data_IF_296974757471
#
_entry.id   IF_296974757471
#
_cell.length_a   1.000
_cell.length_b   1.000
_cell.length_c   1.000
_cell.angle_alpha   90.00
_cell.angle_beta   90.00
_cell.angle_gamma   90.00
#
_symmetry.space_group_name_H-M   'P 1'
#
loop_
_entity.id
_entity.type
_entity.pdbx_description
1 polymer ?
#
# COMPACT_ATOMS: atom_id res chain seq x y z
N UNK A 1 9.95 8.62 -17.51
CA UNK A 1 9.63 7.15 -18.16
C UNK A 1 8.95 6.26 -17.24
N UNK A 2 7.88 6.22 -17.35
CA UNK A 2 7.08 4.39 -16.50
C UNK A 2 7.96 3.61 -17.13
N UNK A 3 8.40 2.44 -16.61
CA UNK A 3 8.95 1.55 -16.70
C UNK A 3 7.47 0.50 -17.59
N UNK A 4 8.79 0.42 -18.90
CA UNK A 4 7.56 -0.12 -19.68
C UNK A 4 6.78 -1.50 -19.36
N UNK A 5 8.04 -2.37 -18.66
CA UNK A 5 7.31 -3.69 -18.24
C UNK A 5 6.45 -3.51 -16.94
N UNK A 6 5.94 -2.78 -16.30
CA UNK A 6 4.86 -2.18 -15.88
C UNK A 6 3.38 -2.39 -16.32
N UNK A 7 3.42 -2.19 -17.46
CA UNK A 7 2.31 -2.02 -18.63
C UNK A 7 1.63 -3.66 -19.10
N UNK A 8 2.89 -4.29 -19.18
CA UNK A 8 2.73 -5.35 -19.93
C UNK A 8 2.15 -6.52 -19.18
N UNK A 9 2.15 -6.29 -18.07
CA UNK A 9 1.70 -7.83 -17.03
C UNK A 9 0.20 -8.19 -16.76
N UNK A 10 -0.74 -9.09 -17.56
CA UNK A 10 -1.95 -8.88 -17.26
C UNK A 10 -2.60 -8.56 -15.56
N UNK A 11 -3.68 -8.25 -15.49
CA UNK A 11 -4.24 -8.45 -14.27
C UNK A 11 -4.60 -9.74 -14.02
N UNK A 12 -5.05 -9.75 -12.98
CA UNK A 12 -5.15 -11.72 -12.63
C UNK A 12 -6.47 -11.20 -12.50
N UNK A 13 -7.62 -11.74 -13.24
CA UNK A 13 -8.78 -11.75 -13.02
C UNK A 13 -9.60 -12.22 -12.32
N UNK A 14 -8.80 -13.56 -11.39
CA UNK A 14 -9.64 -14.25 -10.56
C UNK A 14 -9.29 -14.29 -8.89
N UNK A 15 -8.53 -12.78 -8.49
CA UNK A 15 -8.58 -12.36 -7.47
C UNK A 15 -9.68 -12.33 -7.01
N UNK A 16 -10.21 -12.39 -5.64
CA UNK A 16 -10.83 -12.42 -4.92
C UNK A 16 -11.12 -10.76 -4.60
N UNK A 17 -12.55 -10.16 -4.30
CA UNK A 17 -13.11 -8.83 -4.48
C UNK A 17 -14.28 -9.00 -3.10
N UNK A 18 -14.25 -7.85 -2.69
CA UNK A 18 -15.17 -7.70 -1.83
C UNK A 18 -16.42 -6.76 -2.42
N UNK A 19 -17.60 -7.74 -1.96
CA UNK A 19 -19.06 -7.15 -2.44
C UNK A 19 -19.34 -5.70 -1.62
N UNK A 20 -20.33 -5.21 -2.21
CA UNK A 20 -20.90 -3.78 -1.41
C UNK A 20 -21.16 -3.70 -0.29
N UNK A 21 -21.15 -4.98 0.56
CA UNK A 21 -22.09 -5.41 1.97
C UNK A 21 -20.75 -4.96 2.49
N UNK A 22 -19.39 -5.68 2.16
CA UNK A 22 -18.33 -5.86 2.68
C UNK A 22 -17.58 -4.56 2.78
N UNK A 23 -17.40 -3.73 1.70
CA UNK A 23 -17.01 -2.59 1.55
C UNK A 23 -17.73 -1.39 1.96
N UNK A 24 -19.06 -1.18 2.51
CA UNK A 24 -19.69 -0.60 3.30
C UNK A 24 -19.39 -1.13 5.02
N UNK A 25 -19.31 -2.18 5.27
CA UNK A 25 -18.72 -2.51 6.50
C UNK A 25 -17.18 -1.90 6.64
N UNK A 26 -16.47 -1.94 5.32
CA UNK A 26 -14.93 -1.41 5.41
C UNK A 26 -15.13 -0.18 5.87
N UNK A 27 -15.72 0.54 4.94
CA UNK A 27 -15.84 2.19 4.67
C UNK A 27 -16.63 2.60 6.29
N UNK A 28 -17.14 2.01 7.12
CA UNK A 28 -17.74 2.17 7.79
C UNK A 28 -16.28 2.16 9.60
N UNK A 29 -16.05 1.11 8.85
CA UNK A 29 -14.77 0.78 9.87
C UNK A 29 -13.66 1.77 10.07
N UNK A 30 -13.40 2.31 9.10
CA UNK A 30 -12.09 3.55 9.02
C UNK A 30 -13.09 4.82 9.00
N UNK A 31 -13.96 5.01 9.57
CA UNK A 31 -14.91 6.09 10.01
C UNK A 31 -14.82 7.10 8.37
N UNK A 32 -14.93 6.78 7.11
CA UNK A 32 -15.04 7.10 5.83
C UNK A 32 -15.80 8.16 5.39
N UNK A 33 -15.75 9.92 5.73
CA UNK A 33 -16.55 10.87 5.69
C UNK A 33 -17.58 10.62 4.46
N UNK A 34 -18.38 11.13 5.08
CA UNK A 34 -19.69 11.21 3.82
C UNK A 34 -19.53 11.59 1.95
N UNK A 35 -19.08 12.90 2.57
CA UNK A 35 -18.19 13.52 0.98
C UNK A 35 -17.70 11.84 0.37
N UNK A 36 -16.90 11.45 0.95
CA UNK A 36 -16.03 10.39 0.15
C UNK A 36 -17.27 9.01 -0.19
N UNK A 37 -18.34 9.03 0.59
CA UNK A 37 -19.31 7.82 0.06
C UNK A 37 -19.94 8.23 -0.54
N UNK A 38 -20.69 9.83 -0.68
CA UNK A 38 -20.95 10.27 -2.29
C UNK A 38 -20.12 10.56 -3.39
N UNK A 39 -18.95 10.28 -3.62
CA UNK A 39 -18.07 9.69 -4.33
C UNK A 39 -18.78 9.02 -5.42
N UNK A 40 -18.81 9.82 -6.89
CA UNK A 40 -19.19 8.93 -8.21
C UNK A 40 -18.32 8.12 -8.43
N UNK A 41 -17.07 7.88 -8.13
CA UNK A 41 -16.34 6.95 -8.02
C UNK A 41 -16.73 5.40 -7.78
N UNK A 42 -17.64 4.92 -6.49
CA UNK A 42 -18.45 4.35 -5.79
C UNK A 42 -19.71 3.94 -6.50
N UNK A 43 -20.67 4.73 -7.00
CA UNK A 43 -21.64 4.60 -8.37
C UNK A 43 -20.99 4.33 -9.86
N UNK A 44 -19.98 4.68 -10.45
CA UNK A 44 -19.63 3.86 -11.80
C UNK A 44 -17.67 3.57 -11.35
N UNK A 45 -17.54 2.49 -10.96
CA UNK A 45 -15.89 1.81 -10.97
C UNK A 45 -15.08 2.04 -12.41
N UNK A 46 -15.56 2.39 -13.30
CA UNK A 46 -14.63 3.57 -14.63
C UNK A 46 -14.06 4.46 -14.04
N UNK A 47 -14.59 5.36 -13.04
CA UNK A 47 -13.95 6.33 -12.44
C UNK A 47 -12.55 6.19 -11.69
N UNK A 48 -13.08 5.16 -11.20
CA UNK A 48 -11.77 5.00 -10.06
C UNK A 48 -10.25 5.21 -11.03
N UNK A 49 -10.10 5.18 -12.47
CA UNK A 49 -9.32 4.69 -13.11
C UNK A 49 -8.55 6.58 -13.65
N UNK A 50 -9.35 7.35 -13.11
CA UNK A 50 -9.24 8.48 -13.71
C UNK A 50 -8.77 9.58 -12.33
N UNK A 51 -7.53 10.44 -12.56
CA UNK A 51 -7.15 11.62 -11.72
C UNK A 51 -8.27 12.38 -10.79
N UNK A 52 -9.38 12.56 -11.85
CA UNK A 52 -10.14 13.74 -11.48
C UNK A 52 -11.08 13.29 -10.45
N UNK A 53 -11.55 12.05 -10.36
CA UNK A 53 -12.16 11.29 -9.88
C UNK A 53 -11.69 10.14 -9.06
N UNK A 54 -10.51 9.44 -9.39
CA UNK A 54 -9.73 8.35 -8.60
C UNK A 54 -9.41 9.14 -7.50
N UNK A 55 -8.43 9.68 -7.83
CA UNK A 55 -7.23 10.26 -6.67
C UNK A 55 -7.63 10.80 -5.60
N UNK A 56 -8.54 11.76 -5.39
CA UNK A 56 -9.09 12.45 -4.39
C UNK A 56 -9.66 11.13 -3.26
N UNK A 57 -10.45 10.29 -3.77
CA UNK A 57 -10.66 8.75 -2.87
C UNK A 57 -9.76 8.04 -2.67
N UNK A 58 -8.85 8.09 -3.64
CA UNK A 58 -7.39 6.97 -2.93
C UNK A 58 -7.27 7.65 -2.19
N UNK A 59 -6.74 9.04 -2.16
CA UNK A 59 -6.60 9.71 -1.12
C UNK A 59 -6.73 9.55 0.64
N UNK A 60 -8.31 10.04 0.12
CA UNK A 60 -9.49 9.83 1.34
C UNK A 60 -8.98 8.38 1.99
N UNK A 61 -8.91 7.31 1.75
CA UNK A 61 -8.83 5.89 1.57
C UNK A 61 -7.88 5.73 2.14
N UNK A 62 -6.36 5.66 1.78
CA UNK A 62 -5.03 5.59 2.24
C UNK A 62 -5.15 6.63 4.10
N UNK A 63 -5.51 7.84 3.76
CA UNK A 63 -5.60 8.30 5.15
C UNK A 63 -6.39 7.98 6.17
N UNK A 64 -7.78 8.18 5.88
CA UNK A 64 -8.84 6.89 6.66
C UNK A 64 -8.24 5.59 7.32
N UNK A 65 -7.64 4.41 6.31
CA UNK A 65 -7.10 3.17 6.40
C UNK A 65 -5.95 3.40 7.75
N UNK A 66 -4.98 4.01 7.35
CA UNK A 66 -3.79 4.35 8.17
C UNK A 66 -4.24 4.87 9.40
N UNK A 67 -5.20 5.71 9.88
CA UNK A 67 -5.55 6.10 11.02
C UNK A 67 -6.57 5.16 11.51
N UNK A 68 -7.04 4.19 10.83
CA UNK A 68 -8.04 3.42 11.76
C UNK A 68 -7.89 2.05 11.69
N UNK A 69 -6.89 1.62 11.24
CA UNK A 69 -5.96 0.62 10.77
C UNK A 69 -4.80 -0.06 11.28
N UNK A 70 -4.46 0.05 12.53
CA UNK A 70 -3.39 -0.38 13.14
C UNK A 70 -2.01 -1.10 12.66
N UNK A 71 -0.92 -0.70 12.53
CA UNK A 71 0.66 -1.51 12.12
C UNK A 71 0.45 -2.25 13.22
N UNK A 72 0.09 -3.65 13.51
CA UNK A 72 0.37 -4.45 14.90
C UNK A 72 0.87 -5.54 14.18
N UNK A 73 1.61 -6.48 15.36
CA UNK A 73 1.81 -8.17 15.06
C UNK A 73 1.59 -8.42 16.31
N UNK A 74 0.18 -8.05 17.35
CA UNK A 74 -0.12 -9.09 18.20
C UNK A 74 -0.55 -10.70 17.95
N UNK A 75 -0.93 -10.74 16.57
CA UNK A 75 -1.11 -12.22 16.36
C UNK A 75 -0.54 -13.01 17.03
N UNK A 76 0.81 -12.51 16.52
CA UNK A 76 2.40 -13.32 17.02
C UNK A 76 3.15 -13.67 18.23
N UNK A 77 1.99 -13.10 19.10
CA UNK A 77 2.57 -12.54 20.37
C UNK A 77 0.81 -13.48 21.47
N UNK A 78 0.13 -12.91 20.96
CA UNK A 78 -1.56 -13.41 21.75
C UNK A 78 -2.59 -14.05 21.60
N UNK A 79 -1.97 -15.40 19.60
CA UNK A 79 -3.03 -15.76 19.86
C UNK A 79 -1.97 -17.33 19.91
N UNK A 80 -2.81 -17.91 19.57
CA UNK A 80 -2.67 -19.70 20.09
C UNK A 80 -2.08 -20.20 18.63
N UNK A 81 -2.40 -19.92 17.93
CA UNK A 81 -1.84 -20.48 16.27
C UNK A 81 -0.09 -18.98 15.90
N UNK A 82 -0.11 -17.99 16.51
CA UNK A 82 0.93 -17.18 15.90
C UNK A 82 1.32 -17.43 14.69
N UNK A 83 0.47 -16.64 13.77
CA UNK A 83 0.84 -17.15 12.44
C UNK A 83 0.02 -16.36 11.84
N UNK A 84 0.61 -14.95 11.19
CA UNK A 84 0.26 -14.57 9.74
C UNK A 84 -1.03 -15.17 9.19
N UNK A 85 -1.49 -14.24 8.10
CA UNK A 85 -2.60 -14.82 7.07
C UNK A 85 -2.22 -13.84 5.56
N UNK A 86 -2.89 -14.07 4.56
CA UNK A 86 -2.81 -13.62 3.42
C UNK A 86 -4.00 -13.94 2.82
N UNK A 87 -5.37 -15.20 3.28
CA UNK A 87 -6.11 -15.05 3.37
C UNK A 87 -7.05 -14.03 3.26
N UNK A 88 -8.14 -13.62 2.06
CA UNK A 88 -8.94 -12.48 2.05
C UNK A 88 -9.70 -12.08 2.84
N UNK A 89 -10.30 -13.18 3.41
CA UNK A 89 -11.54 -13.64 4.37
C UNK A 89 -11.38 -13.65 5.68
N UNK A 90 -10.02 -14.19 5.96
CA UNK A 90 -9.38 -14.13 7.35
C UNK A 90 -9.04 -12.54 7.50
N UNK A 91 -8.86 -11.67 6.56
CA UNK A 91 -8.02 -10.40 7.00
C UNK A 91 -8.87 -9.48 7.00
N UNK A 92 -10.33 -9.99 6.42
CA UNK A 92 -11.63 -9.38 6.46
C UNK A 92 -12.09 -9.04 7.64
N UNK A 93 -12.27 -10.86 8.26
CA UNK A 93 -12.62 -10.68 9.47
C UNK A 93 -12.01 -9.88 10.59
N UNK A 94 -10.24 -9.95 10.45
CA UNK A 94 -9.96 -9.27 11.31
C UNK A 94 -9.50 -7.75 11.61
N UNK A 95 -9.55 -7.35 10.05
CA UNK A 95 -9.57 -5.80 10.07
C UNK A 95 -10.86 -4.81 10.28
N UNK A 96 -12.19 -5.69 10.08
CA UNK A 96 -13.42 -4.88 9.70
C UNK A 96 -14.26 -5.25 10.77
N UNK A 97 -14.24 -6.73 11.29
CA UNK A 97 -15.35 -7.84 12.63
C UNK A 97 -14.64 -7.45 13.22
N UNK A 98 -13.10 -8.29 13.73
CA UNK A 98 -12.77 -7.45 15.06
C UNK A 98 -12.21 -6.73 15.54
N UNK A 99 -11.81 -5.63 14.45
CA UNK A 99 -11.38 -4.18 14.43
C UNK A 99 -10.18 -4.48 14.79
N UNK A 100 -9.13 -5.27 14.61
CA UNK A 100 -7.44 -5.28 14.60
C UNK A 100 -6.54 -4.80 13.68
N UNK A 101 -5.44 -4.82 13.99
CA UNK A 101 -4.78 -4.22 12.78
C UNK A 101 -3.81 -5.36 11.60
N UNK A 102 -2.90 -5.28 11.42
CA UNK A 102 -1.76 -6.34 10.83
C UNK A 102 -0.48 -5.64 10.33
N UNK A 103 0.54 -6.41 10.31
CA UNK A 103 1.50 -6.16 9.30
C UNK A 103 1.43 -5.73 7.54
N UNK A 104 2.82 -5.37 7.21
CA UNK A 104 2.74 -5.01 6.30
C UNK A 104 2.30 -5.47 4.87
N UNK A 105 2.35 -7.07 4.98
CA UNK A 105 1.82 -7.97 3.86
C UNK A 105 0.38 -7.76 3.86
N UNK A 106 -0.28 -7.72 5.36
CA UNK A 106 -1.44 -8.13 5.53
C UNK A 106 -2.44 -6.79 5.17
N UNK A 107 -1.96 -5.74 5.86
CA UNK A 107 -2.64 -4.18 5.25
C UNK A 107 -2.63 -3.80 4.11
N UNK A 108 -1.62 -4.23 3.43
CA UNK A 108 -1.08 -3.36 2.16
C UNK A 108 -2.20 -5.01 0.89
N UNK A 109 -2.16 -6.09 1.44
CA UNK A 109 -3.04 -7.38 0.52
C UNK A 109 -4.87 -7.08 0.61
N UNK A 110 -5.09 -6.77 2.10
CA UNK A 110 -6.75 -5.71 2.16
C UNK A 110 -6.86 -5.36 1.48
N UNK A 111 -5.70 -4.03 1.50
CA UNK A 111 -6.43 -2.58 1.11
C UNK A 111 -5.98 -2.66 -0.47
N UNK A 112 -5.45 -3.05 -1.18
CA UNK A 112 -5.11 -4.02 -2.46
C UNK A 112 -6.60 -4.22 -3.12
N UNK A 113 -6.94 -4.78 -1.97
CA UNK A 113 -8.60 -5.89 -2.28
C UNK A 113 -9.66 -5.19 -2.42
N UNK A 114 -9.79 -3.92 -1.34
CA UNK A 114 -10.49 -2.75 -1.40
C UNK A 114 -10.33 -2.38 -2.55
N UNK A 115 -9.38 -1.91 -2.82
CA UNK A 115 -9.17 -0.94 -3.89
C UNK A 115 -9.49 -1.16 -5.23
N UNK A 116 -9.03 -2.75 -5.55
CA UNK A 116 -10.29 -3.06 -6.49
C UNK A 116 -11.42 -3.47 -6.76
N UNK A 117 -11.74 -3.86 -6.09
CA UNK A 117 -13.64 -3.67 -5.67
C UNK A 117 -13.90 -2.58 -5.93
N UNK A 118 -13.73 -1.88 -5.74
CA UNK A 118 -13.99 -0.28 -6.00
C UNK A 118 -13.91 -0.03 -7.47
N UNK A 119 -12.88 -0.59 -8.26
CA UNK A 119 -12.50 -0.19 -9.81
C UNK A 119 -11.15 -0.01 -9.93
N UNK A 120 -10.33 0.03 -9.24
CA UNK A 120 -8.97 0.38 -9.29
C UNK A 120 -7.93 -0.57 -10.06
N UNK A 121 -7.32 -0.30 -11.00
CA UNK A 121 -6.03 -1.22 -11.46
C UNK A 121 -4.99 -1.18 -10.29
N UNK A 122 -4.55 -1.89 -9.58
CA UNK A 122 -3.46 -2.41 -8.71
C UNK A 122 -2.98 -3.31 -8.74
N UNK A 123 -1.47 -3.35 -8.55
CA UNK A 123 -0.35 -4.19 -8.47
C UNK A 123 0.44 -4.25 -7.39
N UNK A 124 0.34 -5.10 -6.55
CA UNK A 124 1.43 -5.75 -5.30
C UNK A 124 2.57 -5.86 -5.83
N UNK A 125 3.28 -5.33 -5.04
CA UNK A 125 4.92 -4.98 -5.28
C UNK A 125 5.57 -5.73 -3.89
N UNK A 126 6.55 -6.40 -4.44
CA UNK A 126 7.29 -7.04 -2.84
C UNK A 126 8.64 -5.00 -2.94
N UNK A 127 8.59 -5.13 -1.52
CA UNK A 127 9.82 -3.93 -0.63
C UNK A 127 11.19 -4.46 -0.57
N UNK A 128 12.13 -4.25 -0.53
CA UNK A 128 13.15 -4.21 0.94
C UNK A 128 12.99 -3.33 2.03
N UNK A 129 13.06 -3.51 2.71
CA UNK A 129 13.32 -2.01 4.39
C UNK A 129 14.52 -1.80 4.45
N UNK A 130 15.46 -0.63 3.76
CA UNK A 130 16.56 -0.37 4.43
C UNK A 130 16.85 -0.15 5.88
N UNK A 131 17.66 -0.92 6.26
CA UNK A 131 18.58 -0.64 7.84
C UNK A 131 18.70 0.39 8.60
N UNK A 132 18.84 1.71 7.53
CA UNK A 132 18.15 2.71 8.57
C UNK A 132 17.06 3.12 9.29
N UNK A 133 16.18 2.69 8.81
CA UNK A 133 14.73 2.24 9.71
C UNK A 133 14.73 1.43 10.78
N UNK A 134 15.85 1.00 11.34
CA UNK A 134 15.85 -0.08 12.46
C UNK A 134 15.07 0.68 13.21
N UNK A 135 14.82 -0.24 14.50
CA UNK A 135 14.38 0.54 15.91
C UNK A 135 15.78 0.60 16.35
N UNK A 136 16.94 -0.56 16.16
CA UNK A 136 17.98 -0.41 16.92
C UNK A 136 19.09 1.10 16.89
N UNK A 137 19.44 1.08 16.99
CA UNK A 137 20.45 2.38 16.95
C UNK A 137 21.65 1.91 16.10
N UNK A 138 22.13 1.02 16.93
CA UNK A 138 23.56 0.23 16.26
C UNK A 138 23.74 0.02 15.03
N UNK A 139 22.26 -0.42 14.62
CA UNK A 139 21.85 -1.04 13.41
C UNK A 139 21.58 0.03 12.06
N UNK A 140 20.95 1.29 12.93
CA UNK A 140 21.07 2.25 11.73
C UNK A 140 22.17 3.05 11.81
N UNK A 141 23.17 3.10 12.49
CA UNK A 141 24.49 3.67 12.81
C UNK A 141 25.40 2.94 11.69
N UNK A 142 25.36 1.77 12.21
CA UNK A 142 26.58 0.45 11.09
C UNK A 142 26.43 0.03 9.62
N UNK A 143 25.13 0.16 9.62
CA UNK A 143 23.94 -0.75 8.64
C UNK A 143 23.07 -0.19 7.95
N UNK A 144 22.98 1.73 7.89
CA UNK A 144 21.97 2.44 7.13
C UNK A 144 22.15 2.31 5.45
N UNK A 145 23.10 1.86 5.24
CA UNK A 145 23.34 2.15 3.55
C UNK A 145 23.40 0.12 3.34
N UNK A 146 21.96 -0.42 3.91
CA UNK A 146 21.74 -2.16 3.60
C UNK A 146 20.88 -2.41 3.46
N UNK A 147 20.18 -3.12 3.24
CA UNK A 147 18.30 -3.46 2.80
C UNK A 147 18.41 -5.09 3.89
N UNK A 148 17.45 -4.95 4.10
CA UNK A 148 16.77 -6.40 4.38
C UNK A 148 16.69 -7.34 3.09
N UNK A 149 16.43 -8.51 3.48
CA UNK A 149 15.46 -9.56 1.94
C UNK A 149 14.14 -9.01 1.46
N UNK A 150 13.75 -9.60 0.77
CA UNK A 150 12.50 -9.24 0.10
C UNK A 150 10.77 -9.46 1.71
N UNK A 151 11.30 -8.22 2.39
CA UNK A 151 10.25 -8.26 3.79
C UNK A 151 9.12 -7.29 3.92
N UNK A 152 8.99 -6.76 2.70
CA UNK A 152 8.02 -5.42 2.85
C UNK A 152 7.06 -5.45 1.72
N UNK A 153 5.91 -5.27 1.71
CA UNK A 153 4.93 -5.56 0.57
C UNK A 153 4.06 -4.30 0.52
N UNK A 154 4.04 -3.29 -0.50
CA UNK A 154 3.29 -2.34 -1.16
C UNK A 154 3.11 -2.54 -2.39
N UNK A 155 1.71 -1.54 -2.81
CA UNK A 155 0.73 -1.17 -3.69
C UNK A 155 0.94 -0.31 -5.16
N UNK A 156 1.15 -0.65 -6.13
CA UNK A 156 1.06 0.86 -6.97
C UNK A 156 -0.33 0.54 -7.93
N UNK A 157 -1.00 1.58 -8.03
CA UNK A 157 -2.19 2.56 -8.22
C UNK A 157 -2.17 2.93 -9.43
N UNK A 158 -2.63 2.70 -10.43
CA UNK A 158 -2.83 2.82 -12.01
C UNK A 158 -4.06 4.38 -11.88
N UNK A 159 -3.77 5.46 -12.37
CA UNK A 159 -4.62 6.48 -12.44
C UNK A 159 -4.35 6.69 -14.24
N UNK A 160 -4.77 7.18 -15.09
CA UNK A 160 -5.24 7.32 -16.74
C UNK A 160 -3.46 6.78 -16.83
N UNK A 161 -2.46 7.47 -17.68
CA UNK A 161 -0.87 6.59 -17.19
C UNK A 161 0.35 6.83 -16.24
N UNK A 162 -0.47 7.34 -15.02
CA UNK A 162 0.64 7.54 -14.16
C UNK A 162 0.45 6.32 -13.31
N UNK A 163 1.47 5.84 -12.79
CA UNK A 163 1.74 4.68 -11.84
C UNK A 163 2.03 6.08 -10.31
N UNK A 164 0.59 5.26 -9.28
CA UNK A 164 1.31 5.77 -7.85
C UNK A 164 1.77 5.17 -6.49
N UNK A 165 2.91 5.04 -6.15
CA UNK A 165 2.99 4.34 -4.98
C UNK A 165 1.99 4.60 -3.65
N UNK A 166 1.17 3.09 -2.94
CA UNK A 166 0.25 3.62 -2.13
C UNK A 166 0.74 2.23 -1.23
N UNK A 167 1.17 2.70 0.33
CA UNK A 167 1.82 1.85 1.09
C UNK A 167 0.66 2.62 2.79
N UNK A 168 0.02 1.17 2.65
CA UNK A 168 -0.70 1.68 3.69
C UNK A 168 0.03 0.75 5.03
N UNK A 169 0.69 0.13 4.84
CA UNK A 169 1.33 -0.78 5.86
C UNK A 169 2.66 -0.86 5.81
N UNK A 170 3.57 0.65 6.11
CA UNK A 170 4.95 0.84 6.57
C UNK A 170 4.93 1.37 8.38
N UNK A 171 3.52 1.16 8.83
CA UNK A 171 3.65 1.66 10.30
C UNK A 171 3.58 3.47 9.94
N UNK A 172 3.70 4.15 11.11
CA UNK A 172 3.93 5.32 11.84
C UNK A 172 4.96 5.81 10.48
N UNK A 173 6.07 5.05 10.23
CA UNK A 173 6.89 6.12 9.51
C UNK A 173 6.59 6.03 7.92
N UNK A 174 5.92 5.51 7.56
CA UNK A 174 5.05 5.34 5.87
C UNK A 174 4.26 6.40 5.62
N UNK A 175 4.19 6.47 4.53
CA UNK A 175 3.32 7.58 3.61
C UNK A 175 2.29 7.55 3.89
N UNK A 176 1.14 8.56 4.22
CA UNK A 176 0.13 7.96 4.28
C UNK A 176 -1.14 8.64 3.17
N UNK A 177 -0.32 8.80 1.88
CA UNK A 177 -0.90 9.75 0.90
C UNK A 177 -0.65 8.92 -0.51
N UNK A 178 -1.31 8.26 -1.18
CA UNK A 178 -0.30 7.92 -2.97
C UNK A 178 0.23 9.06 -3.84
N UNK A 179 1.87 8.67 -4.07
CA UNK A 179 2.81 9.41 -4.29
C UNK A 179 2.63 9.05 -6.06
N UNK A 180 2.84 9.73 -6.90
CA UNK A 180 3.16 9.72 -8.61
C UNK A 180 4.53 8.31 -8.01
N UNK A 181 4.47 7.78 -8.77
CA UNK A 181 5.72 7.07 -9.51
C UNK A 181 6.77 7.68 -10.39
N UNK A 182 7.40 8.84 -10.21
CA UNK A 182 8.05 9.70 -10.51
C UNK A 182 9.52 9.86 -10.42
N UNK A 183 10.59 9.74 -10.94
CA UNK A 183 12.13 10.17 -10.70
C UNK A 183 12.08 11.56 -10.27
N UNK A 184 12.58 11.42 -9.20
CA UNK A 184 13.06 12.81 -8.35
C UNK A 184 11.41 13.65 -7.33
N UNK A 185 10.14 12.93 -7.58
CA UNK A 185 9.46 13.33 -7.18
C UNK A 185 9.64 13.41 -5.44
N UNK A 186 9.50 14.64 -4.94
CA UNK A 186 9.20 15.41 -3.42
C UNK A 186 8.56 15.62 -2.89
N UNK A 187 8.03 15.71 -2.13
CA UNK A 187 6.78 16.29 -1.15
C UNK A 187 7.11 15.96 0.33
N UNK A 188 5.88 16.36 0.76
CA UNK A 188 6.06 16.28 2.66
C UNK A 188 4.59 15.02 2.81
N UNK A 189 5.47 14.29 3.51
CA UNK A 189 4.31 13.09 3.84
C UNK A 189 3.57 13.59 5.41
N UNK A 190 4.26 13.25 6.05
CA UNK A 190 3.29 14.11 7.43
C UNK A 190 4.55 15.03 8.15
N UNK A 191 3.84 16.09 7.94
CA UNK A 191 5.06 16.83 8.12
C UNK A 191 5.85 17.17 9.69
N UNK A 192 7.13 17.89 9.96
CA UNK A 192 7.67 18.92 8.44
C UNK A 192 8.72 17.50 7.49
N UNK A 193 8.39 15.98 7.99
CA UNK A 193 8.41 15.28 7.26
C UNK A 193 8.63 15.23 5.56
N UNK A 194 9.44 15.21 4.69
CA UNK A 194 9.73 14.86 3.61
C UNK A 194 10.42 13.13 2.71
N UNK A 195 9.55 13.37 2.06
CA UNK A 195 10.06 11.76 1.22
C UNK A 195 10.57 11.97 -0.34
N UNK A 196 11.31 11.26 -0.69
CA UNK A 196 11.81 11.70 -2.00
C UNK A 196 11.55 10.11 -2.91
N UNK A 197 10.91 10.11 -4.36
CA UNK A 197 10.84 9.05 -5.14
C UNK A 197 12.13 8.82 -6.12
N UNK A 198 12.96 8.08 -6.02
CA UNK A 198 14.09 8.27 -6.80
C UNK A 198 14.55 6.78 -7.48
N UNK A 199 14.57 6.60 -9.04
CA UNK A 199 14.93 5.56 -9.56
C UNK A 199 16.63 5.41 -9.71
N UNK A 200 17.03 4.44 -8.77
CA UNK A 200 18.21 4.54 -9.35
C UNK A 200 18.75 2.71 -8.92
N UNK A 201 19.97 2.21 -8.94
CA UNK A 201 20.19 0.87 -8.70
C UNK A 201 20.72 1.00 -7.11
N UNK A 202 20.53 0.25 -6.66
CA UNK A 202 21.27 -0.09 -5.02
C UNK A 202 22.43 -1.17 -5.36
N UNK A 203 23.28 -1.03 -4.68
CA UNK A 203 24.51 -2.19 -4.60
C UNK A 203 24.27 -4.04 -4.69
N UNK A 204 22.99 -3.98 -4.06
CA UNK A 204 22.16 -5.32 -3.42
C UNK A 204 21.43 -5.91 -4.65
N UNK A 205 20.86 -5.07 -5.76
CA UNK A 205 20.26 -5.66 -6.75
C UNK A 205 20.79 -7.28 -7.21
N UNK A 206 19.46 -7.98 -6.70
CA UNK A 206 19.47 -9.58 -7.62
C UNK A 206 19.33 -9.26 -9.19
N UNK A 207 18.70 -8.40 -9.39
CA UNK A 207 18.03 -8.08 -10.71
C UNK A 207 19.34 -7.50 -11.67
N UNK A 208 20.17 -8.30 -12.25
CA UNK A 208 21.08 -7.26 -13.14
C UNK A 208 20.99 -6.92 -14.01
N UNK A 209 19.61 -6.97 -14.79
CA UNK A 209 18.94 -6.78 -15.68
C UNK A 209 18.48 -5.43 -15.79
N UNK A 210 17.77 -5.52 -14.70
CA UNK A 210 16.80 -3.98 -14.28
C UNK A 210 17.76 -2.90 -13.84
N UNK A 211 19.26 -3.11 -13.19
CA UNK A 211 19.73 -1.96 -12.63
C UNK A 211 19.97 -1.28 -13.86
N UNK A 212 19.52 0.51 -13.75
CA UNK A 212 19.90 1.16 -14.42
C UNK A 212 21.64 0.77 -14.65
N UNK A 213 21.71 0.95 -16.01
CA UNK A 213 23.18 1.04 -16.38
C UNK A 213 23.68 2.74 -16.05
N UNK A 214 24.13 2.74 -15.28
CA UNK A 214 25.00 4.56 -14.82
C UNK A 214 25.98 4.74 -16.19
#
# INVERSE_FOLDING_TARGET
TTPTALTQLPEASNRRRYNTAELQDYFTRINLSQNYLDSPVLKDAALARTKEHGLPLLEALCRHHTTAIPFENLILHYSANKKVTLDLSDLYTWFVKKRRGGRCMENNSFFSTVLRSIGYQVRNCGGRVSRAMSAFPEVREKQAHTYDGWNHMLNLVRLEDEWYVVDVGMGAMGPNLPYPLRDNYETISIAPRKIRIQQRAIGESYAEEDAPKM
#
